data_IF_661921454431
#
_entry.id   IF_661921454431
#
_cell.length_a   1.000
_cell.length_b   1.000
_cell.length_c   1.000
_cell.angle_alpha   90.00
_cell.angle_beta   90.00
_cell.angle_gamma   90.00
#
_symmetry.space_group_name_H-M   'P 1'
#
loop_
_entity.id
_entity.type
_entity.pdbx_description
1 polymer ?
#
# COMPACT_ATOMS: atom_id res chain seq x y z
N UNK A 1 -3.05 51.79 28.57
CA UNK A 1 -4.60 52.62 28.10
C UNK A 1 -4.97 51.30 28.14
N UNK A 2 -5.95 50.79 28.68
CA UNK A 2 -7.17 50.87 28.92
C UNK A 2 -8.44 50.80 28.28
N UNK A 3 -9.01 49.37 27.61
CA UNK A 3 -10.06 49.30 28.01
C UNK A 3 -10.39 47.64 28.20
N UNK A 4 -11.31 47.24 28.94
CA UNK A 4 -12.56 46.38 28.95
C UNK A 4 -13.64 46.62 28.49
N UNK A 5 -14.31 46.02 28.14
CA UNK A 5 -15.54 45.92 28.66
C UNK A 5 -16.45 44.69 28.15
N UNK A 6 -17.01 44.07 29.42
CA UNK A 6 -17.61 43.23 29.74
C UNK A 6 -18.84 42.94 29.43
N UNK A 7 -20.46 42.79 29.49
CA UNK A 7 -21.42 42.19 29.10
C UNK A 7 -21.97 40.78 29.04
N UNK A 8 -22.29 39.69 29.66
CA UNK A 8 -23.42 39.56 30.48
C UNK A 8 -24.88 39.85 30.36
N UNK A 9 -25.54 38.25 29.81
CA UNK A 9 -26.90 38.13 30.60
C UNK A 9 -27.68 37.61 28.99
N UNK A 10 -28.19 36.15 28.95
CA UNK A 10 -29.68 36.21 29.19
C UNK A 10 -29.73 34.74 29.16
N UNK A 11 -30.72 33.90 29.95
CA UNK A 11 -31.17 32.64 30.67
C UNK A 11 -32.49 32.71 30.14
N UNK A 12 -33.02 31.38 29.11
CA UNK A 12 -34.25 31.32 29.54
C UNK A 12 -34.57 29.92 28.73
N UNK A 13 -35.16 29.52 30.17
CA UNK A 13 -35.47 27.79 30.24
C UNK A 13 -37.27 27.89 29.63
N UNK A 14 -37.62 26.88 28.76
CA UNK A 14 -38.82 26.18 28.72
C UNK A 14 -38.89 25.50 28.56
N UNK A 15 -39.33 24.42 29.20
CA UNK A 15 -40.04 22.84 29.20
C UNK A 15 -41.19 22.78 28.55
N UNK A 16 -41.82 22.03 27.93
CA UNK A 16 -42.80 21.64 27.45
C UNK A 16 -43.05 20.35 27.74
N UNK A 17 -43.99 19.77 28.25
CA UNK A 17 -44.41 18.29 28.14
C UNK A 17 -45.91 18.55 27.85
N UNK A 18 -46.23 17.80 27.22
CA UNK A 18 -47.15 16.91 27.29
C UNK A 18 -47.29 15.25 26.02
N UNK A 19 -47.96 14.40 26.41
CA UNK A 19 -49.29 13.20 26.12
C UNK A 19 -48.89 12.28 24.92
N UNK A 20 -49.00 11.49 25.08
CA UNK A 20 -48.96 10.37 24.31
C UNK A 20 -50.65 10.37 23.52
N UNK A 21 -50.59 9.60 22.11
CA UNK A 21 -51.69 8.94 21.93
C UNK A 21 -51.37 7.58 20.84
N UNK A 22 -51.80 6.79 21.39
CA UNK A 22 -52.05 5.16 20.71
C UNK A 22 -52.97 5.57 19.01
N UNK A 23 -51.83 4.46 17.80
CA UNK A 23 -52.52 4.73 17.13
C UNK A 23 -52.15 3.43 16.02
N UNK A 24 -52.19 2.11 16.17
CA UNK A 24 -51.69 0.95 15.30
C UNK A 24 -52.47 1.05 14.17
N UNK A 25 -51.71 1.10 12.80
CA UNK A 25 -52.09 0.81 11.63
C UNK A 25 -50.67 0.20 11.34
N UNK A 26 -50.24 -1.31 10.43
CA UNK A 26 -49.71 -1.95 9.41
C UNK A 26 -49.66 -1.18 8.38
N UNK A 27 -48.35 -1.42 7.93
CA UNK A 27 -47.73 -1.17 6.46
C UNK A 27 -46.56 -1.40 6.02
N UNK A 28 -46.34 -2.40 5.28
CA UNK A 28 -45.30 -3.58 5.06
C UNK A 28 -43.97 -2.61 5.00
N UNK A 29 -43.25 -3.26 5.26
CA UNK A 29 -41.79 -2.81 5.40
C UNK A 29 -41.01 -3.00 4.19
N UNK A 30 -40.28 -2.31 3.52
CA UNK A 30 -38.64 -3.02 2.56
C UNK A 30 -37.73 -2.87 3.56
N UNK A 31 -37.27 -4.04 3.92
CA UNK A 31 -35.76 -4.33 4.48
C UNK A 31 -35.09 -3.97 3.44
N UNK A 32 -33.79 -2.80 4.30
CA UNK A 32 -32.65 -2.70 3.52
C UNK A 32 -31.96 -3.56 4.56
N UNK A 33 -31.24 -4.60 3.21
CA UNK A 33 -30.36 -5.34 3.99
C UNK A 33 -29.01 -4.70 3.92
N UNK A 34 -28.85 -4.56 4.99
CA UNK A 34 -27.37 -4.34 5.35
C UNK A 34 -26.74 -5.67 5.71
N UNK A 35 -25.73 -6.07 4.31
CA UNK A 35 -25.29 -7.02 5.03
C UNK A 35 -23.62 -6.98 5.37
N UNK A 36 -23.55 -6.93 6.98
CA UNK A 36 -22.86 -7.08 7.55
C UNK A 36 -22.44 -8.78 7.60
N UNK A 37 -21.72 -9.19 7.05
CA UNK A 37 -20.78 -10.68 7.14
C UNK A 37 -19.66 -10.31 8.22
N UNK A 38 -19.71 -10.66 8.83
CA UNK A 38 -19.08 -10.64 9.86
C UNK A 38 -18.41 -12.40 10.14
N UNK A 39 -18.67 -13.21 9.50
CA UNK A 39 -18.62 -14.64 9.72
C UNK A 39 -16.88 -14.68 10.62
N UNK A 40 -17.20 -14.61 11.60
CA UNK A 40 -16.33 -15.61 12.88
C UNK A 40 -16.38 -16.41 13.11
N UNK A 41 -15.03 -17.60 12.05
CA UNK A 41 -14.94 -19.07 12.58
C UNK A 41 -13.87 -19.09 12.65
N UNK A 42 -13.25 -19.10 14.07
CA UNK A 42 -12.22 -19.83 14.49
C UNK A 42 -10.57 -19.44 13.69
N UNK A 43 -10.22 -18.91 14.37
CA UNK A 43 -8.52 -18.06 14.68
C UNK A 43 -7.95 -18.32 12.89
N UNK A 44 -7.99 -18.42 11.91
CA UNK A 44 -7.63 -18.07 10.80
C UNK A 44 -7.95 -16.62 10.27
N UNK A 45 -7.16 -16.18 10.35
CA UNK A 45 -7.32 -14.71 9.77
C UNK A 45 -7.05 -14.61 8.28
N UNK A 46 -7.86 -14.97 7.45
CA UNK A 46 -7.39 -15.09 6.00
C UNK A 46 -7.84 -13.99 5.82
N UNK A 47 -6.86 -13.11 5.01
CA UNK A 47 -6.42 -11.52 4.56
C UNK A 47 -7.05 -12.00 3.05
N UNK A 48 -8.16 -11.46 3.12
CA UNK A 48 -8.73 -11.48 1.71
C UNK A 48 -8.05 -10.14 0.47
N UNK A 49 -7.19 -10.96 -0.49
CA UNK A 49 -6.82 -9.75 -0.97
C UNK A 49 -7.83 -9.68 -2.16
N UNK A 50 -7.61 -8.12 -2.52
CA UNK A 50 -8.20 -7.56 -3.23
C UNK A 50 -8.15 -7.59 -4.81
N UNK A 51 -9.37 -7.02 -5.71
CA UNK A 51 -9.89 -8.04 -6.89
C UNK A 51 -8.17 -7.79 -7.82
N UNK A 52 -7.43 -7.24 -7.19
CA UNK A 52 -5.88 -7.09 -8.17
C UNK A 52 -4.85 -7.99 -7.53
N UNK A 53 -5.21 -8.78 -6.53
CA UNK A 53 -4.37 -9.92 -6.25
C UNK A 53 -3.45 -9.67 -4.56
N UNK A 54 -3.81 -7.60 -4.33
CA UNK A 54 -2.75 -7.08 -2.90
C UNK A 54 -3.49 -7.97 -1.75
N UNK A 55 -2.77 -7.91 -0.56
CA UNK A 55 -2.97 -8.28 0.62
C UNK A 55 -3.32 -7.48 1.54
N UNK A 56 -2.46 -6.40 1.06
CA UNK A 56 -1.80 -4.97 2.00
C UNK A 56 -2.96 -3.78 1.21
N UNK A 57 -3.34 -2.75 1.89
CA UNK A 57 -3.96 -1.16 1.56
C UNK A 57 -3.09 -0.36 1.59
N UNK A 58 -3.72 0.64 0.92
CA UNK A 58 -2.92 2.23 1.16
C UNK A 58 -3.35 2.44 2.77
N UNK A 59 -2.62 3.16 3.24
CA UNK A 59 -2.33 3.63 4.96
C UNK A 59 -2.24 2.52 5.71
N UNK A 60 -2.01 1.61 5.47
CA UNK A 60 -1.18 0.55 6.36
C UNK A 60 0.31 0.97 6.69
N UNK A 61 0.48 -0.01 7.45
CA UNK A 61 2.05 0.05 7.58
C UNK A 61 2.21 -1.34 6.76
N UNK A 62 3.85 -0.96 5.86
CA UNK A 62 4.22 -1.74 5.09
C UNK A 62 4.68 -3.11 6.08
N UNK A 63 4.67 -4.21 5.67
CA UNK A 63 5.16 -5.47 6.15
C UNK A 63 6.39 -5.12 5.98
N UNK A 64 7.04 -5.81 6.96
CA UNK A 64 9.28 -5.75 6.99
C UNK A 64 9.50 -6.90 6.63
N UNK A 65 10.85 -6.49 6.11
CA UNK A 65 11.11 -7.80 5.12
C UNK A 65 12.75 -7.34 5.47
N UNK A 66 14.00 -8.41 5.37
CA UNK A 66 15.64 -7.85 4.88
C UNK A 66 15.15 -8.74 3.34
N UNK A 67 16.21 -7.89 2.77
CA UNK A 67 16.25 -8.36 1.46
C UNK A 67 17.81 -8.92 1.30
N UNK A 68 18.62 -9.67 0.76
CA UNK A 68 19.72 -9.40 -0.10
C UNK A 68 19.51 -8.72 -1.17
N UNK A 69 20.76 -7.76 -1.82
CA UNK A 69 21.03 -7.27 -3.08
C UNK A 69 21.67 -7.74 -3.74
N UNK A 70 21.63 -7.50 -4.86
CA UNK A 70 22.80 -8.25 -6.19
C UNK A 70 23.96 -7.95 -5.64
N UNK A 71 24.47 -7.13 -5.10
CA UNK A 71 25.88 -6.61 -4.90
C UNK A 71 26.22 -7.48 -3.41
N UNK A 72 25.37 -8.53 -2.83
CA UNK A 72 25.46 -9.04 -1.35
C UNK A 72 25.58 -8.64 -0.16
N UNK A 73 25.29 -6.67 -0.38
CA UNK A 73 24.40 -5.73 0.58
C UNK A 73 22.50 -6.52 1.45
N UNK A 74 22.75 -6.46 2.70
CA UNK A 74 21.55 -7.02 3.18
C UNK A 74 20.92 -5.34 3.57
N UNK A 75 19.63 -5.07 3.24
CA UNK A 75 18.76 -4.02 3.63
C UNK A 75 17.26 -4.38 4.19
N UNK A 76 17.64 -3.88 5.37
CA UNK A 76 15.85 -4.06 5.98
C UNK A 76 15.27 -2.72 5.60
N UNK A 77 13.86 -3.31 5.75
CA UNK A 77 12.89 -1.94 5.03
C UNK A 77 12.41 -0.88 6.30
N UNK A 78 12.59 -1.52 7.96
CA UNK A 78 12.46 -0.68 8.73
C UNK A 78 13.76 0.30 8.90
N UNK A 79 14.97 -0.39 8.12
CA UNK A 79 15.86 0.92 8.22
C UNK A 79 16.07 1.99 7.21
N UNK A 80 15.34 1.75 6.53
CA UNK A 80 14.72 2.96 5.33
C UNK A 80 13.79 4.29 6.13
N UNK A 81 13.34 3.93 7.07
CA UNK A 81 12.34 4.93 7.45
C UNK A 81 13.11 6.83 7.65
N UNK A 82 12.19 7.36 7.63
CA UNK A 82 12.27 8.82 7.46
C UNK A 82 12.83 9.02 5.63
N UNK A 83 12.46 7.82 4.80
CA UNK A 83 12.81 7.85 3.06
C UNK A 83 11.13 7.66 3.20
N UNK A 84 11.14 7.96 1.53
CA UNK A 84 10.06 7.83 1.00
C UNK A 84 10.71 6.72 -0.21
N UNK A 85 10.00 5.24 -0.07
CA UNK A 85 10.69 3.99 -0.27
C UNK A 85 9.51 3.59 -1.40
N UNK A 86 10.13 3.35 -2.85
CA UNK A 86 9.76 2.43 -3.88
C UNK A 86 10.10 1.13 -3.95
N UNK A 87 9.14 0.31 -3.73
CA UNK A 87 9.59 -1.69 -3.86
C UNK A 87 8.59 -1.73 -5.35
N UNK A 88 9.60 -2.21 -6.45
CA UNK A 88 8.69 -2.44 -7.48
C UNK A 88 9.19 -4.70 -7.48
N UNK A 89 8.20 -5.00 -7.43
CA UNK A 89 8.34 -6.71 -7.53
C UNK A 89 7.99 -7.05 -9.57
N UNK A 90 9.43 -7.75 -9.40
CA UNK A 90 9.85 -8.20 -10.77
C UNK A 90 10.18 -9.62 -11.05
N UNK A 91 10.15 -9.75 -12.00
CA UNK A 91 11.04 -11.45 -12.87
C UNK A 91 11.25 -11.22 -13.94
N UNK A 92 12.60 -11.59 -14.33
CA UNK A 92 13.03 -11.28 -15.95
C UNK A 92 11.98 -12.53 -17.04
N UNK A 93 10.96 -13.30 -16.07
CA UNK A 93 10.34 -13.75 -17.19
C UNK A 93 8.70 -12.91 -17.75
N UNK A 94 8.93 -11.72 -16.87
CA UNK A 94 7.30 -10.75 -16.73
C UNK A 94 7.80 -9.77 -17.91
N UNK A 95 7.30 -10.40 -19.13
CA UNK A 95 6.94 -9.05 -20.07
C UNK A 95 6.64 -7.39 -19.95
N UNK A 96 5.89 -7.70 -19.13
CA UNK A 96 5.81 -6.14 -18.23
C UNK A 96 6.89 -5.75 -17.56
N UNK A 97 6.99 -5.86 -16.58
CA UNK A 97 8.07 -5.67 -15.73
C UNK A 97 9.21 -5.09 -16.91
N UNK A 98 9.63 -6.11 -18.16
CA UNK A 98 10.63 -5.82 -19.21
C UNK A 98 10.33 -4.40 -19.90
N UNK A 99 8.96 -4.23 -19.92
CA UNK A 99 8.41 -2.72 -20.36
C UNK A 99 8.26 -1.80 -19.57
N UNK A 100 8.35 -1.78 -18.23
CA UNK A 100 8.08 -1.18 -17.25
C UNK A 100 9.31 -0.62 -16.48
N UNK A 101 10.59 -1.31 -16.03
CA UNK A 101 12.13 -1.58 -15.57
C UNK A 101 12.58 0.23 -16.51
N UNK A 102 12.78 0.08 -17.52
CA UNK A 102 13.65 1.42 -18.48
C UNK A 102 12.70 2.54 -18.44
N UNK A 103 11.51 2.66 -18.05
CA UNK A 103 10.95 3.97 -17.27
C UNK A 103 11.35 4.26 -16.11
N UNK A 104 11.08 3.45 -14.84
CA UNK A 104 11.63 3.28 -13.60
C UNK A 104 12.71 3.49 -13.85
N UNK A 105 13.84 3.65 -14.52
CA UNK A 105 15.22 4.00 -14.47
C UNK A 105 15.11 5.76 -14.78
N UNK A 106 14.86 5.78 -15.80
CA UNK A 106 14.88 7.30 -16.52
C UNK A 106 14.32 8.18 -15.78
N UNK A 107 12.66 7.81 -15.49
CA UNK A 107 11.95 8.95 -14.88
C UNK A 107 11.84 9.10 -13.44
N UNK A 108 11.99 8.10 -12.82
CA UNK A 108 12.56 7.77 -11.24
C UNK A 108 13.85 7.57 -10.53
N UNK A 109 14.61 6.33 -10.72
CA UNK A 109 15.41 6.44 -10.52
C UNK A 109 17.12 7.12 -10.74
N UNK A 110 17.00 7.79 -11.97
CA UNK A 110 18.39 8.66 -12.50
C UNK A 110 17.82 10.49 -11.90
N UNK A 111 16.31 10.71 -11.89
CA UNK A 111 16.35 11.24 -11.26
C UNK A 111 16.03 12.25 -9.74
N UNK A 112 16.31 10.81 -9.31
CA UNK A 112 15.75 10.92 -7.20
C UNK A 112 17.10 10.13 -6.71
N UNK A 113 18.26 9.17 -7.78
CA UNK A 113 18.86 8.52 -6.86
C UNK A 113 20.35 8.83 -6.08
N UNK A 114 20.00 10.54 -5.89
CA UNK A 114 21.06 11.49 -5.27
C UNK A 114 20.34 12.00 -4.09
N UNK A 115 18.91 11.94 -4.02
CA UNK A 115 18.48 12.17 -2.91
C UNK A 115 18.09 10.91 -2.04
N UNK A 116 18.90 11.66 -0.73
CA UNK A 116 18.95 10.87 0.53
C UNK A 116 17.76 10.53 1.43
N UNK A 117 16.37 11.16 0.83
CA UNK A 117 15.22 11.06 1.52
C UNK A 117 14.67 10.02 0.50
N UNK A 118 15.21 9.46 -0.52
CA UNK A 118 14.37 8.57 -1.68
C UNK A 118 15.26 7.16 -1.35
N UNK A 119 14.27 6.20 -1.46
CA UNK A 119 15.00 4.82 -1.63
C UNK A 119 14.31 3.93 -2.93
N UNK A 120 14.77 3.28 -3.70
CA UNK A 120 14.34 2.53 -4.83
C UNK A 120 14.93 1.33 -4.51
N UNK A 121 14.03 -0.04 -4.64
CA UNK A 121 14.63 -1.72 -4.30
C UNK A 121 13.29 -1.85 -5.69
N UNK A 122 14.48 -3.08 -6.45
CA UNK A 122 13.40 -4.18 -7.03
C UNK A 122 13.69 -4.81 -6.95
N UNK A 123 12.56 -5.83 -6.56
CA UNK A 123 12.59 -7.23 -5.65
C UNK A 123 12.19 -8.30 -6.84
N UNK A 124 13.61 -8.87 -7.11
CA UNK A 124 13.37 -10.13 -7.93
C UNK A 124 12.43 -11.29 -7.46
N UNK A 125 11.34 -11.89 -8.15
CA UNK A 125 10.55 -13.05 -7.75
C UNK A 125 11.14 -13.98 -7.83
N UNK A 126 11.60 -14.91 -6.73
CA UNK A 126 12.17 -16.66 -6.54
C UNK A 126 12.97 -16.80 -8.12
N UNK A 127 14.09 -15.87 -8.89
CA UNK A 127 14.82 -16.52 -9.43
C UNK A 127 16.55 -16.33 -8.81
N UNK A 128 17.16 -16.94 -9.66
CA UNK A 128 18.72 -17.37 -8.71
C UNK A 128 19.68 -15.95 -9.23
N UNK A 129 20.59 -15.47 -8.42
CA UNK A 129 21.37 -14.29 -8.79
C UNK A 129 21.59 -13.90 -10.38
N UNK A 130 22.60 -14.79 -10.78
CA UNK A 130 22.92 -15.18 -12.17
C UNK A 130 21.62 -14.54 -12.98
N UNK A 131 20.45 -15.10 -13.21
CA UNK A 131 19.38 -14.42 -13.85
C UNK A 131 19.43 -12.89 -13.41
N UNK A 132 19.18 -12.13 -12.65
CA UNK A 132 19.19 -11.18 -11.88
C UNK A 132 19.63 -10.17 -12.37
N UNK A 133 21.40 -10.85 -12.45
CA UNK A 133 21.83 -9.64 -13.36
C UNK A 133 21.93 -9.67 -14.64
N UNK A 134 21.14 -10.67 -15.17
CA UNK A 134 21.55 -10.96 -16.72
C UNK A 134 20.05 -10.32 -16.90
N UNK A 135 19.25 -9.90 -15.87
CA UNK A 135 17.91 -9.46 -16.02
C UNK A 135 18.32 -8.22 -16.37
N UNK A 136 18.74 -7.53 -15.10
CA UNK A 136 19.34 -6.05 -14.85
C UNK A 136 19.83 -5.72 -16.51
N UNK A 137 20.95 -6.46 -16.68
CA UNK A 137 21.59 -6.03 -18.15
C UNK A 137 20.72 -5.88 -19.11
N UNK A 138 19.84 -6.44 -19.28
CA UNK A 138 18.94 -6.93 -20.46
C UNK A 138 17.77 -5.10 -20.37
N UNK A 139 17.68 -4.67 -19.15
CA UNK A 139 16.67 -3.97 -19.63
C UNK A 139 17.38 -2.62 -19.45
N UNK A 140 18.96 -2.34 -18.44
CA UNK A 140 19.51 -1.28 -18.64
C UNK A 140 19.82 -0.75 -17.53
N UNK A 141 18.88 -1.07 -16.55
CA UNK A 141 18.49 -0.93 -15.00
C UNK A 141 19.57 -0.59 -14.52
N UNK A 142 19.87 0.38 -13.36
CA UNK A 142 20.73 0.51 -12.20
C UNK A 142 20.67 0.65 -10.96
N UNK A 143 19.32 0.34 -10.85
CA UNK A 143 18.86 1.00 -9.17
C UNK A 143 19.15 -0.44 -8.67
N UNK A 144 18.84 -0.46 -7.14
CA UNK A 144 19.15 -2.09 -6.84
C UNK A 144 18.15 -3.08 -7.13
N UNK A 145 18.66 -4.00 -7.25
CA UNK A 145 17.61 -5.16 -6.95
C UNK A 145 18.28 -6.27 -5.93
N UNK A 146 17.05 -7.04 -5.66
CA UNK A 146 17.35 -7.95 -4.02
C UNK A 146 16.75 -9.21 -5.06
N UNK A 147 17.02 -10.47 -4.08
CA UNK A 147 16.52 -11.62 -4.19
C UNK A 147 15.49 -11.95 -3.22
N UNK A 148 14.67 -12.40 -4.21
CA UNK A 148 12.94 -13.28 -2.93
C UNK A 148 12.64 -14.25 -3.40
N UNK A 149 14.16 -15.66 -3.05
CA UNK A 149 14.12 -17.07 -2.93
C UNK A 149 12.70 -17.11 -2.43
N UNK A 150 11.45 -18.25 -3.22
CA UNK A 150 10.83 -18.80 -2.57
C UNK A 150 9.55 -17.39 -2.35
N UNK A 151 9.84 -16.59 -3.06
CA UNK A 151 9.14 -15.05 -3.41
C UNK A 151 7.99 -15.25 -1.70
N UNK A 152 8.86 -14.98 -1.02
CA UNK A 152 8.77 -15.21 0.73
C UNK A 152 7.95 -13.38 0.60
N UNK A 153 8.84 -12.80 0.60
CA UNK A 153 8.98 -11.12 0.60
C UNK A 153 7.13 -10.91 -0.36
N UNK A 154 7.15 -11.17 -1.74
CA UNK A 154 6.13 -10.80 -2.21
C UNK A 154 4.62 -11.23 -1.69
N UNK A 155 5.01 -12.35 -1.10
CA UNK A 155 3.56 -12.92 -0.27
C UNK A 155 3.28 -12.36 0.98
N UNK A 156 3.87 -11.10 1.46
CA UNK A 156 3.89 -10.32 2.24
C UNK A 156 2.71 -9.20 2.38
N UNK A 157 2.96 -8.89 0.59
CA UNK A 157 2.22 -7.69 0.13
C UNK A 157 1.02 -8.15 -1.20
N UNK A 158 0.75 -9.49 -1.52
CA UNK A 158 0.36 -10.39 -2.21
C UNK A 158 -0.07 -11.72 -2.50
N UNK A 159 -1.12 -12.32 -2.76
CA UNK A 159 -1.18 -13.27 -3.29
C UNK A 159 0.18 -14.03 -4.40
N UNK A 160 0.51 -15.65 -3.09
CA UNK A 160 1.46 -16.18 -4.00
C UNK A 160 1.53 -16.21 -5.61
N UNK A 161 0.36 -16.93 -5.77
CA UNK A 161 0.00 -16.87 -7.23
C UNK A 161 -0.75 -15.63 -8.12
N UNK A 162 -0.63 -14.34 -7.56
CA UNK A 162 -0.95 -13.28 -8.06
C UNK A 162 -0.03 -12.74 -8.99
N UNK A 163 0.00 -11.85 -10.13
CA UNK A 163 0.82 -11.47 -11.18
C UNK A 163 1.66 -10.69 -10.36
N UNK A 164 2.91 -10.56 -11.27
CA UNK A 164 4.28 -9.80 -10.62
C UNK A 164 4.15 -8.58 -10.84
N UNK A 165 3.69 -8.17 -11.82
CA UNK A 165 4.06 -6.48 -11.90
C UNK A 165 2.92 -5.32 -10.73
N UNK A 166 4.06 -5.46 -10.15
CA UNK A 166 3.40 -4.37 -9.14
C UNK A 166 4.75 -3.53 -8.34
N UNK A 167 4.35 -2.54 -8.05
CA UNK A 167 4.75 -0.89 -7.19
C UNK A 167 4.33 -0.85 -5.79
N UNK A 168 4.97 -0.62 -4.95
CA UNK A 168 4.71 -0.38 -3.34
C UNK A 168 5.40 1.21 -3.19
N UNK A 169 4.38 2.42 -2.99
CA UNK A 169 5.22 3.25 -2.84
C UNK A 169 4.56 3.53 -1.34
N UNK A 170 6.08 4.19 -0.30
CA UNK A 170 6.01 3.53 1.03
C UNK A 170 5.93 5.22 1.43
N UNK A 171 6.00 5.88 2.57
CA UNK A 171 6.10 7.10 2.91
C UNK A 171 7.32 6.94 4.14
N UNK A 172 7.47 8.39 4.56
CA UNK A 172 8.90 8.31 5.32
C UNK A 172 8.43 7.56 7.02
N UNK A 173 7.19 7.27 7.03
CA UNK A 173 6.73 6.77 8.78
C UNK A 173 6.45 5.68 8.47
N UNK A 174 6.92 4.99 7.11
CA UNK A 174 6.23 3.44 6.82
C UNK A 174 4.92 3.12 5.98
N UNK A 175 3.94 3.85 5.92
CA UNK A 175 2.83 3.33 5.31
C UNK A 175 2.89 3.57 3.87
N UNK A 176 2.19 2.49 3.89
CA UNK A 176 1.51 2.23 2.10
C UNK A 176 1.00 3.84 2.09
N UNK A 177 1.62 4.23 0.84
CA UNK A 177 0.76 5.69 0.12
C UNK A 177 0.51 5.53 -1.51
N UNK A 178 0.99 4.41 -1.83
CA UNK A 178 0.21 4.34 -3.51
C UNK A 178 0.39 2.42 -3.76
N UNK A 179 -0.15 1.92 -4.16
CA UNK A 179 0.17 0.88 -4.96
C UNK A 179 -0.39 0.35 -6.28
N UNK A 180 0.09 0.20 -7.41
CA UNK A 180 -0.16 -0.25 -8.92
C UNK A 180 0.30 -1.04 -9.23
N UNK A 181 -0.33 -1.34 -10.19
CA UNK A 181 -0.58 -2.81 -11.19
C UNK A 181 -0.77 -3.18 -12.40
N UNK A 182 0.12 -3.48 -12.91
CA UNK A 182 0.37 -3.19 -14.70
C UNK A 182 0.48 -2.07 -14.90
N UNK A 183 1.76 -1.99 -15.78
CA UNK A 183 2.32 -0.73 -16.09
C UNK A 183 1.28 -0.43 -17.41
N UNK A 184 1.07 1.03 -17.26
CA UNK A 184 0.19 1.72 -18.36
C UNK A 184 0.86 3.33 -18.49
N UNK A 185 1.69 3.02 -19.85
CA UNK A 185 1.99 4.06 -20.28
C UNK A 185 1.40 5.71 -20.03
N UNK A 186 0.05 5.82 -20.05
CA UNK A 186 -0.64 6.87 -19.93
C UNK A 186 -0.85 7.54 -18.79
N UNK A 187 -0.54 6.26 -17.55
CA UNK A 187 -1.12 6.74 -16.03
C UNK A 187 -0.10 6.09 -15.32
N UNK A 188 1.12 6.21 -15.50
CA UNK A 188 2.64 6.21 -14.15
C UNK A 188 3.46 7.38 -15.23
#
# INVERSE_FOLDING_TARGET
MKKKIMNVCGVAFVAVSILACSGQKKGMAATEMASDSTKVVGDVITTQADSTGYIVKVGEAAPDFTITLTDGKQVTLSSLRGKVVMLQFTASWCGVCRKEMPFIEKDIWLKHKDNADFALIGIDRDEPLDKVLAFAKSTGVTYPLGLDPGADIFAKYALRESGITRNVLIDKEGKIVKLTRLYNEEED
#
